data_IF_911940295852
#
_entry.id   IF_911940295852
#
_cell.length_a   1.000
_cell.length_b   1.000
_cell.length_c   1.000
_cell.angle_alpha   90.00
_cell.angle_beta   90.00
_cell.angle_gamma   90.00
#
_symmetry.space_group_name_H-M   'P 1'
#
loop_
_entity.id
_entity.type
_entity.pdbx_description
1 polymer ?
#
# COMPACT_ATOMS: atom_id res chain seq x y z
N UNK A 1 -42.92 45.75 -48.74
CA UNK A 1 -41.58 45.51 -47.91
C UNK A 1 -42.51 44.59 -46.83
N UNK A 2 -42.41 43.08 -46.90
CA UNK A 2 -43.16 42.78 -45.76
C UNK A 2 -42.07 41.58 -44.88
N UNK A 3 -43.09 41.99 -43.35
CA UNK A 3 -41.84 41.39 -42.30
C UNK A 3 -42.57 39.58 -42.28
N UNK A 4 -41.12 39.25 -42.20
CA UNK A 4 -41.48 37.52 -41.97
C UNK A 4 -40.24 37.70 -40.63
N UNK A 5 -42.10 36.56 -39.90
CA UNK A 5 -41.83 35.98 -38.98
C UNK A 5 -41.27 34.50 -38.90
N UNK A 6 -40.30 34.51 -38.02
CA UNK A 6 -39.82 32.86 -37.44
C UNK A 6 -39.46 32.81 -36.65
N UNK A 7 -40.06 31.33 -36.07
CA UNK A 7 -40.65 30.71 -34.68
C UNK A 7 -39.12 30.12 -34.76
N UNK A 8 -39.24 29.96 -32.80
CA UNK A 8 -37.91 29.60 -32.46
C UNK A 8 -38.67 28.53 -31.90
N UNK A 9 -38.17 27.22 -32.25
CA UNK A 9 -38.63 26.01 -31.60
C UNK A 9 -38.10 25.47 -30.41
N UNK A 10 -38.83 25.60 -29.39
CA UNK A 10 -39.29 25.10 -27.75
C UNK A 10 -38.35 23.80 -27.60
N UNK A 11 -37.51 23.95 -27.31
CA UNK A 11 -36.53 22.86 -26.45
C UNK A 11 -37.26 22.80 -24.96
N UNK A 12 -37.59 21.69 -24.70
CA UNK A 12 -37.73 21.33 -23.47
C UNK A 12 -36.61 20.73 -22.47
N UNK A 13 -36.68 21.59 -21.29
CA UNK A 13 -35.98 20.90 -20.63
C UNK A 13 -35.29 19.71 -19.93
N UNK A 14 -34.61 18.98 -20.00
CA UNK A 14 -34.14 17.41 -19.78
C UNK A 14 -34.30 17.58 -18.18
N UNK A 15 -34.87 16.41 -17.73
CA UNK A 15 -34.73 16.24 -16.21
C UNK A 15 -33.16 16.73 -16.03
N UNK A 16 -33.80 16.99 -14.54
CA UNK A 16 -31.90 17.12 -14.05
C UNK A 16 -31.57 16.17 -13.65
N UNK A 17 -30.21 15.68 -13.57
CA UNK A 17 -29.16 14.94 -13.27
C UNK A 17 -28.61 15.00 -12.09
N UNK A 18 -30.00 14.51 -11.03
CA UNK A 18 -29.55 14.21 -9.60
C UNK A 18 -28.18 14.29 -9.45
N UNK A 19 -27.21 15.12 -8.64
CA UNK A 19 -26.40 15.55 -7.83
C UNK A 19 -26.81 14.18 -6.88
N UNK A 20 -25.49 13.48 -7.12
CA UNK A 20 -25.06 12.71 -6.10
C UNK A 20 -24.69 12.98 -4.51
N UNK A 21 -25.14 13.28 -4.12
CA UNK A 21 -24.58 14.25 -2.89
C UNK A 21 -23.95 13.20 -1.61
N UNK A 22 -23.00 13.23 -1.49
CA UNK A 22 -22.23 12.66 -0.41
C UNK A 22 -22.49 13.10 0.71
N UNK A 23 -22.98 12.06 1.34
CA UNK A 23 -23.52 12.13 3.05
C UNK A 23 -22.93 12.43 4.08
N UNK A 24 -21.91 11.99 3.72
CA UNK A 24 -20.94 12.37 4.60
C UNK A 24 -19.70 11.83 4.63
N UNK A 25 -18.47 12.34 4.29
CA UNK A 25 -17.16 11.90 3.76
C UNK A 25 -16.13 12.02 5.51
N UNK A 26 -16.31 10.81 5.70
CA UNK A 26 -15.46 10.71 7.06
C UNK A 26 -14.11 10.54 6.91
N UNK A 27 -13.06 11.21 6.33
CA UNK A 27 -11.81 10.86 6.13
C UNK A 27 -11.00 11.63 7.59
N UNK A 28 -9.88 10.41 7.91
CA UNK A 28 -9.53 10.75 9.08
C UNK A 28 -8.35 11.37 8.84
N UNK A 29 -8.51 12.88 9.04
CA UNK A 29 -7.37 14.16 8.80
C UNK A 29 -6.17 13.79 8.99
N UNK A 30 -5.71 12.89 9.62
CA UNK A 30 -4.51 13.31 10.17
C UNK A 30 -4.36 11.20 10.90
N UNK A 31 -4.61 10.30 10.20
CA UNK A 31 -4.53 9.21 10.63
C UNK A 31 -3.00 8.71 11.63
N UNK A 32 -2.72 8.49 12.79
CA UNK A 32 -1.55 8.49 13.65
C UNK A 32 -0.69 7.24 13.20
N UNK A 33 -1.34 6.44 12.01
CA UNK A 33 -0.29 5.29 11.66
C UNK A 33 -0.31 5.11 9.91
N UNK A 34 0.70 4.29 9.52
CA UNK A 34 0.51 4.46 8.40
C UNK A 34 1.07 2.52 7.84
N UNK A 35 0.25 2.09 6.78
CA UNK A 35 0.47 1.04 6.66
C UNK A 35 1.80 0.43 5.45
N UNK A 36 2.11 -0.50 5.27
CA UNK A 36 3.41 -1.32 4.29
C UNK A 36 2.95 -3.02 4.19
N UNK A 37 3.04 -2.68 2.99
CA UNK A 37 3.07 -4.28 2.87
C UNK A 37 4.15 -4.37 1.80
N UNK A 38 5.14 -5.93 2.48
CA UNK A 38 6.68 -6.18 1.80
C UNK A 38 6.53 -7.26 1.24
N UNK A 39 7.54 -8.04 0.89
CA UNK A 39 7.40 -9.36 0.31
C UNK A 39 8.70 -9.70 0.33
N UNK A 40 8.69 -10.79 0.75
CA UNK A 40 10.21 -11.72 1.06
C UNK A 40 10.81 -12.02 -0.79
N UNK A 41 11.73 -11.27 -1.04
CA UNK A 41 12.49 -12.06 -2.55
C UNK A 41 13.55 -12.61 -2.33
N UNK A 42 13.59 -14.10 -2.76
CA UNK A 42 14.93 -14.97 -2.55
C UNK A 42 15.90 -15.71 -4.04
N UNK A 43 16.56 -15.34 -4.23
CA UNK A 43 17.32 -16.05 -5.40
C UNK A 43 17.20 -17.36 -4.93
N UNK A 44 16.81 -18.05 -4.78
CA UNK A 44 16.20 -19.58 -4.75
C UNK A 44 16.28 -20.21 -6.02
N UNK A 45 16.39 -20.62 -6.94
CA UNK A 45 15.94 -21.48 -8.09
C UNK A 45 15.17 -22.46 -7.80
N UNK A 46 15.07 -22.92 -6.93
CA UNK A 46 14.56 -24.20 -6.77
C UNK A 46 13.33 -23.44 -6.03
N UNK A 47 11.76 -24.05 -6.49
CA UNK A 47 10.77 -24.08 -6.10
C UNK A 47 10.07 -24.49 -4.67
N UNK A 48 11.08 -25.45 -4.35
CA UNK A 48 10.95 -26.35 -3.32
C UNK A 48 11.53 -25.82 -1.64
N UNK A 49 12.38 -25.31 -1.47
CA UNK A 49 12.79 -24.26 -0.51
C UNK A 49 12.03 -23.37 -0.12
N UNK A 50 10.83 -22.75 -0.49
CA UNK A 50 10.15 -21.58 -0.12
C UNK A 50 9.90 -22.15 1.07
N UNK A 51 10.45 -21.20 1.83
CA UNK A 51 10.31 -21.51 3.25
C UNK A 51 9.05 -20.19 3.93
N UNK A 52 7.74 -20.47 4.06
CA UNK A 52 7.13 -19.47 4.23
C UNK A 52 7.52 -18.20 5.20
N UNK A 53 7.34 -17.21 5.35
CA UNK A 53 7.68 -16.06 6.28
C UNK A 53 7.34 -16.24 7.32
N UNK A 54 7.76 -16.00 8.56
CA UNK A 54 7.44 -16.00 10.00
C UNK A 54 7.23 -14.66 10.47
N UNK A 55 6.40 -14.67 11.66
CA UNK A 55 6.31 -13.13 12.45
C UNK A 55 7.93 -13.32 12.51
N UNK A 56 8.89 -13.47 13.39
CA UNK A 56 10.12 -13.35 14.01
C UNK A 56 10.74 -12.84 12.84
N UNK A 57 11.14 -13.62 11.96
CA UNK A 57 11.67 -13.43 10.62
C UNK A 57 11.67 -11.91 10.52
N UNK A 58 10.17 -11.66 9.96
CA UNK A 58 9.45 -10.13 9.75
C UNK A 58 10.09 -9.31 10.37
N UNK A 59 9.95 -9.14 11.83
CA UNK A 59 10.86 -8.52 12.84
C UNK A 59 12.02 -8.35 13.29
N UNK A 60 12.83 -9.54 12.99
CA UNK A 60 14.03 -9.81 12.84
C UNK A 60 14.75 -8.57 11.72
N UNK A 61 14.20 -9.23 10.34
CA UNK A 61 14.49 -8.03 8.94
C UNK A 61 13.96 -6.80 9.04
N UNK A 62 13.16 -6.31 9.55
CA UNK A 62 12.92 -5.24 9.79
C UNK A 62 13.60 -4.10 10.67
N UNK A 63 13.93 -4.80 11.70
CA UNK A 63 14.90 -4.25 12.94
C UNK A 63 16.39 -4.17 12.25
N UNK A 64 16.64 -5.32 11.83
CA UNK A 64 18.25 -5.40 10.75
C UNK A 64 18.27 -4.11 9.81
N UNK A 65 16.92 -4.01 8.88
CA UNK A 65 17.16 -3.01 7.90
C UNK A 65 17.26 -1.70 8.74
N UNK A 66 16.04 -1.40 9.57
CA UNK A 66 16.11 -0.12 10.12
C UNK A 66 17.51 0.19 11.31
N UNK A 67 18.21 -0.75 11.89
CA UNK A 67 19.44 -0.71 12.53
C UNK A 67 20.37 -0.36 11.49
N UNK A 68 20.74 -0.54 10.55
CA UNK A 68 21.64 -0.81 9.16
C UNK A 68 21.26 0.93 8.83
N UNK A 69 20.31 1.35 8.51
CA UNK A 69 19.88 2.76 8.21
C UNK A 69 19.99 3.80 8.58
N UNK A 70 19.26 3.73 9.81
CA UNK A 70 18.79 4.62 10.65
C UNK A 70 19.54 4.60 12.41
N UNK A 71 20.25 3.49 12.60
CA UNK A 71 21.27 2.81 14.04
C UNK A 71 20.22 2.80 14.97
N UNK A 72 20.41 3.15 16.24
CA UNK A 72 20.00 2.53 17.68
C UNK A 72 18.60 3.04 17.03
N UNK A 73 18.45 4.78 16.60
CA UNK A 73 17.19 4.73 16.46
C UNK A 73 16.09 4.35 15.83
N UNK A 74 16.56 3.39 14.56
CA UNK A 74 15.72 3.05 13.94
C UNK A 74 15.03 1.75 14.56
N UNK A 75 15.93 1.29 15.72
CA UNK A 75 15.46 0.07 16.21
C UNK A 75 14.58 0.26 17.04
N UNK A 76 14.32 1.18 17.52
CA UNK A 76 13.18 1.83 18.53
C UNK A 76 11.58 2.68 17.94
N UNK A 77 11.35 2.40 16.72
CA UNK A 77 10.75 2.69 15.78
C UNK A 77 9.52 1.83 16.26
N UNK A 78 8.32 1.72 16.39
CA UNK A 78 7.77 0.88 16.79
C UNK A 78 6.79 0.15 15.23
N UNK A 79 7.37 -1.23 15.29
CA UNK A 79 6.46 -1.66 14.38
C UNK A 79 5.43 -3.41 14.46
N UNK A 80 4.48 -2.96 13.97
CA UNK A 80 3.71 -3.72 14.60
C UNK A 80 2.80 -4.49 13.02
N UNK A 81 2.97 -6.28 13.17
CA UNK A 81 2.73 -7.06 12.12
C UNK A 81 1.17 -7.35 12.26
N UNK A 82 0.43 -7.34 11.24
CA UNK A 82 -1.01 -7.17 11.37
C UNK A 82 -1.09 -8.43 10.78
N UNK A 83 -0.67 -9.06 9.67
CA UNK A 83 -0.74 -10.09 8.92
C UNK A 83 0.54 -10.65 8.38
N UNK A 84 0.58 -11.43 7.84
CA UNK A 84 2.15 -12.77 7.30
C UNK A 84 1.35 -13.74 6.27
N UNK A 85 1.11 -13.66 5.53
CA UNK A 85 0.62 -14.74 4.53
C UNK A 85 1.75 -15.16 3.38
N UNK A 86 2.16 -16.17 3.07
CA UNK A 86 3.23 -17.00 2.55
C UNK A 86 4.13 -16.62 2.22
N UNK A 87 4.84 -15.15 1.28
CA UNK A 87 6.02 -14.13 1.57
C UNK A 87 5.45 -12.75 1.51
N UNK A 88 4.83 -12.60 2.14
CA UNK A 88 3.88 -11.42 1.80
C UNK A 88 3.56 -10.90 3.54
N UNK A 89 3.89 -9.73 4.00
CA UNK A 89 3.28 -9.35 5.27
C UNK A 89 2.80 -7.65 5.41
N UNK A 90 2.23 -7.77 5.82
CA UNK A 90 1.54 -6.34 6.28
C UNK A 90 1.71 -5.68 7.60
N UNK A 91 2.52 -4.35 7.74
CA UNK A 91 3.01 -3.66 8.90
C UNK A 91 2.58 -2.51 8.88
N UNK A 92 2.25 -2.48 10.32
CA UNK A 92 2.13 -0.58 10.68
C UNK A 92 3.26 -0.19 11.58
N UNK A 93 3.33 1.23 11.08
CA UNK A 93 3.87 1.99 11.58
C UNK A 93 3.83 3.03 12.23
N UNK A 94 4.36 4.50 13.02
CA UNK A 94 3.70 5.38 12.81
C UNK A 94 4.15 6.28 11.84
N UNK A 95 2.74 7.33 11.39
CA UNK A 95 2.83 7.95 10.56
C UNK A 95 3.67 8.68 9.69
N UNK A 96 4.65 9.20 10.71
CA UNK A 96 5.95 9.86 10.58
C UNK A 96 7.22 9.46 10.18
N UNK A 97 7.14 7.98 10.33
CA UNK A 97 8.34 6.96 10.50
C UNK A 97 8.18 6.41 8.94
N UNK A 98 7.03 6.38 8.49
CA UNK A 98 6.98 5.73 7.77
C UNK A 98 7.94 5.90 6.36
N UNK A 99 8.47 7.14 5.99
CA UNK A 99 9.38 7.90 4.58
C UNK A 99 10.49 7.27 5.73
N UNK A 100 11.35 7.35 6.78
CA UNK A 100 12.83 6.29 6.78
C UNK A 100 12.45 5.03 6.78
N UNK A 101 11.34 4.37 7.52
CA UNK A 101 10.69 2.95 7.22
C UNK A 101 11.10 2.16 5.61
N UNK A 102 10.35 3.02 4.86
CA UNK A 102 10.77 3.00 3.81
C UNK A 102 11.96 3.04 2.73
N UNK A 103 12.62 4.05 3.24
CA UNK A 103 13.93 4.03 2.87
C UNK A 103 14.85 2.63 3.38
N UNK A 104 14.36 2.82 4.55
CA UNK A 104 15.62 1.76 5.84
C UNK A 104 15.26 0.01 4.39
N UNK A 105 14.17 -0.17 4.42
CA UNK A 105 13.76 -1.71 3.63
C UNK A 105 14.09 -1.99 2.79
N UNK A 106 14.28 -0.48 1.81
CA UNK A 106 14.64 -0.44 0.40
C UNK A 106 16.13 -0.21 0.01
N UNK A 107 17.00 0.52 1.09
CA UNK A 107 18.07 -0.12 1.35
C UNK A 107 19.08 -1.04 2.22
N UNK A 108 18.05 -1.93 2.49
CA UNK A 108 18.51 -3.14 3.42
C UNK A 108 18.73 -4.63 2.16
N UNK A 109 20.36 -4.83 2.25
CA UNK A 109 21.14 -5.44 1.70
C UNK A 109 20.29 -7.23 1.90
N UNK A 110 19.68 -7.40 2.52
CA UNK A 110 19.13 -8.79 2.58
C UNK A 110 20.09 -10.00 4.11
N UNK A 111 19.59 -10.87 3.94
CA UNK A 111 20.30 -11.73 4.72
C UNK A 111 20.84 -12.76 3.70
N UNK A 112 22.01 -13.64 3.85
CA UNK A 112 22.20 -14.68 3.13
C UNK A 112 22.18 -16.11 3.89
N UNK A 113 21.55 -16.66 3.93
CA UNK A 113 20.99 -18.12 4.54
C UNK A 113 21.24 -19.13 3.49
N UNK A 114 21.86 -20.05 4.03
CA UNK A 114 22.31 -21.34 3.32
C UNK A 114 22.74 -21.04 1.83
N UNK A 115 23.14 -20.21 1.39
CA UNK A 115 23.82 -19.69 -0.01
C UNK A 115 23.00 -18.77 -1.02
N UNK A 116 21.95 -18.71 -0.03
CA UNK A 116 20.66 -18.02 -1.15
C UNK A 116 20.27 -16.57 -0.05
N UNK A 117 20.79 -15.78 -1.04
CA UNK A 117 20.05 -14.24 -0.80
C UNK A 117 18.34 -13.72 -0.44
N UNK A 118 17.82 -13.22 0.85
CA UNK A 118 16.93 -13.43 0.69
C UNK A 118 16.50 -12.26 1.34
N UNK A 119 15.78 -11.03 0.42
CA UNK A 119 15.36 -9.39 0.84
C UNK A 119 14.11 -9.22 1.04
N UNK A 120 14.06 -8.21 1.95
CA UNK A 120 12.56 -7.55 1.91
C UNK A 120 12.39 -6.72 0.62
N UNK A 121 10.94 -6.88 -0.07
CA UNK A 121 10.85 -5.87 -1.24
C UNK A 121 9.85 -4.90 -0.39
N UNK A 122 9.71 -3.81 -0.85
CA UNK A 122 8.44 -2.87 -0.17
C UNK A 122 7.47 -3.00 -1.70
N UNK A 123 6.31 -3.62 -1.11
CA UNK A 123 5.46 -3.58 -2.70
C UNK A 123 4.55 -2.17 -2.97
N UNK A 124 3.81 -1.50 -1.42
CA UNK A 124 3.06 -0.46 -1.26
C UNK A 124 3.16 -0.31 0.17
N UNK A 125 3.03 1.00 -0.15
CA UNK A 125 2.65 1.99 1.54
C UNK A 125 1.63 2.93 1.43
N UNK A 126 0.75 3.30 2.18
CA UNK A 126 -0.74 4.28 2.79
C UNK A 126 -0.64 4.69 4.40
N UNK A 127 -1.37 5.41 4.06
CA UNK A 127 -1.82 5.95 5.25
C UNK A 127 -3.37 5.50 5.83
N UNK A 128 -3.83 4.53 4.94
CA UNK A 128 -5.12 4.04 4.95
C UNK A 128 -4.84 2.43 4.47
N UNK A 129 -5.35 1.48 5.45
CA UNK A 129 -4.82 -0.04 5.17
C UNK A 129 -6.12 -0.26 4.02
N UNK A 130 -7.48 0.54 4.29
CA UNK A 130 -8.46 0.08 3.34
C UNK A 130 -8.13 0.38 1.39
N UNK A 131 -7.51 1.30 1.65
CA UNK A 131 -6.56 1.66 0.44
C UNK A 131 -5.46 0.80 -0.60
N UNK A 132 -5.11 0.28 0.53
CA UNK A 132 -4.12 -0.95 0.10
C UNK A 132 -4.50 -1.85 -0.24
N UNK A 133 -5.34 -2.51 0.84
CA UNK A 133 -6.29 -3.73 0.65
C UNK A 133 -6.89 -3.79 -0.68
N UNK A 134 -7.39 -2.71 -1.07
CA UNK A 134 -9.00 -2.61 -1.71
C UNK A 134 -8.35 -2.59 -3.00
N UNK A 135 -6.83 -1.88 -3.50
CA UNK A 135 -6.11 -1.99 -4.66
C UNK A 135 -5.87 -3.33 -5.06
N UNK A 136 -5.56 -4.37 -4.20
CA UNK A 136 -5.11 -5.54 -4.44
C UNK A 136 -6.23 -6.40 -5.26
N UNK A 137 -6.54 -6.72 -6.41
CA UNK A 137 -7.56 -7.21 -7.12
C UNK A 137 -8.33 -6.65 -8.16
N UNK A 138 -8.40 -5.11 -7.59
CA UNK A 138 -8.71 -4.13 -9.32
C UNK A 138 -8.51 -4.52 -10.41
N UNK A 139 -7.02 -5.04 -10.84
CA UNK A 139 -6.43 -5.87 -12.21
C UNK A 139 -7.29 -6.95 -12.59
N UNK A 140 -7.80 -7.73 -11.60
CA UNK A 140 -9.03 -8.89 -12.14
C UNK A 140 -10.35 -8.36 -12.36
N UNK A 141 -10.43 -7.37 -12.41
CA UNK A 141 -12.40 -6.49 -12.61
C UNK A 141 -12.69 -6.55 -13.83
N UNK A 142 -10.90 -6.31 -14.86
CA UNK A 142 -11.18 -5.69 -15.86
C UNK A 142 -10.60 -6.92 -17.12
N UNK A 143 -10.48 -8.04 -16.39
CA UNK A 143 -10.01 -9.36 -17.11
C UNK A 143 -10.86 -11.11 -17.06
N UNK A 144 -11.97 -10.62 -16.42
CA UNK A 144 -13.21 -11.63 -16.18
C UNK A 144 -13.81 -11.73 -17.44
#
# INVERSE_FOLDING_TARGET
MATQTSEIPTSTPRATSQKSHELLTCTIKTPPFSYAQLELVSDASRVSDVTPLDNLQVRSYCNSALRQFLGATGSAIPIDILKVEDRECWLRVPRQDLSPFAAAITAWAGVSEQGYRRTLRLKQCSDYLGAMVGANGQDKLWTS
#
